data_IF_051048972202
#
_entry.id   IF_051048972202
#
_cell.length_a   1.000
_cell.length_b   1.000
_cell.length_c   1.000
_cell.angle_alpha   90.00
_cell.angle_beta   90.00
_cell.angle_gamma   90.00
#
_symmetry.space_group_name_H-M   'P 1'
#
loop_
_entity.id
_entity.type
_entity.pdbx_description
1 polymer ?
#
# COMPACT_ATOMS: atom_id res chain seq x y z
N UNK A 1 13.96 9.94 -21.61
CA UNK A 1 13.82 10.85 -20.15
C UNK A 1 15.26 10.32 -19.45
N UNK A 2 15.72 10.91 -19.10
CA UNK A 2 16.72 10.37 -17.98
C UNK A 2 16.28 9.78 -16.67
N UNK A 3 16.54 8.55 -16.15
CA UNK A 3 16.63 8.87 -14.76
C UNK A 3 17.98 9.58 -14.28
N UNK A 4 17.87 10.71 -13.78
CA UNK A 4 19.09 11.82 -13.54
C UNK A 4 19.82 11.19 -11.88
N UNK A 5 18.99 10.13 -11.25
CA UNK A 5 19.70 9.82 -10.09
C UNK A 5 20.30 8.31 -10.38
N UNK A 6 20.22 7.74 -11.17
CA UNK A 6 20.62 6.54 -11.24
C UNK A 6 21.67 6.45 -12.20
N UNK A 7 22.03 7.58 -13.20
CA UNK A 7 23.41 7.86 -13.72
C UNK A 7 24.78 8.86 -12.53
N UNK A 8 23.96 9.50 -11.95
CA UNK A 8 24.70 9.92 -10.86
C UNK A 8 25.42 9.41 -9.95
N UNK A 9 24.46 8.25 -9.67
CA UNK A 9 25.29 7.39 -8.92
C UNK A 9 25.73 6.09 -8.90
N UNK A 10 26.10 5.48 -10.84
CA UNK A 10 26.84 5.48 -11.68
C UNK A 10 27.97 6.32 -11.66
N UNK A 11 28.22 7.83 -11.81
CA UNK A 11 29.35 8.57 -12.34
C UNK A 11 30.05 8.65 -11.27
N UNK A 12 29.47 8.52 -9.84
CA UNK A 12 30.16 8.42 -8.78
C UNK A 12 30.77 7.06 -8.48
N UNK A 13 30.26 6.07 -8.32
CA UNK A 13 31.17 4.72 -8.60
C UNK A 13 31.96 4.53 -9.68
N UNK A 14 32.08 5.00 -10.79
CA UNK A 14 33.11 5.26 -11.47
C UNK A 14 34.39 6.11 -11.52
N UNK A 15 33.65 6.89 -11.05
CA UNK A 15 35.21 7.82 -10.58
C UNK A 15 35.88 7.02 -9.23
N UNK A 16 35.39 6.26 -8.68
CA UNK A 16 36.26 5.75 -7.66
C UNK A 16 36.99 4.17 -7.64
N UNK A 17 36.24 3.32 -8.98
CA UNK A 17 36.58 1.89 -9.64
C UNK A 17 36.32 1.61 -11.35
N UNK A 18 36.10 2.76 -11.96
CA UNK A 18 36.02 1.97 -13.00
C UNK A 18 37.01 2.07 -14.31
N UNK A 19 38.20 2.55 -13.27
CA UNK A 19 39.72 2.12 -13.99
C UNK A 19 39.70 0.24 -13.81
N UNK A 20 39.17 -0.02 -12.42
CA UNK A 20 40.18 -1.02 -11.85
C UNK A 20 39.23 -2.75 -12.64
N UNK A 21 40.00 -3.44 -13.10
CA UNK A 21 39.99 -4.78 -14.05
C UNK A 21 38.41 -5.69 -13.13
N UNK A 22 37.76 -6.14 -14.10
CA UNK A 22 35.87 -6.58 -13.46
C UNK A 22 36.88 -7.43 -12.29
N UNK A 23 37.95 -8.34 -12.28
CA UNK A 23 38.24 -9.32 -11.91
C UNK A 23 38.72 -8.60 -10.66
N UNK A 24 39.09 -7.45 -10.32
CA UNK A 24 39.63 -7.05 -8.79
C UNK A 24 38.51 -6.50 -8.18
N UNK A 25 36.95 -6.44 -8.86
CA UNK A 25 36.33 -5.99 -7.95
C UNK A 25 35.32 -7.24 -7.24
N UNK A 26 35.98 -7.33 -6.12
CA UNK A 26 35.67 -8.41 -5.25
C UNK A 26 34.24 -7.63 -3.91
N UNK A 27 33.80 -8.33 -3.21
CA UNK A 27 33.41 -8.00 -1.98
C UNK A 27 33.75 -7.22 -1.00
N UNK A 28 35.13 -6.58 -0.98
CA UNK A 28 35.94 -6.07 0.20
C UNK A 28 36.14 -4.66 -0.90
N UNK A 29 36.16 -4.70 -2.26
CA UNK A 29 35.98 -3.19 -3.33
C UNK A 29 34.74 -2.68 -2.84
N UNK A 30 33.77 -3.63 -3.08
CA UNK A 30 32.66 -2.82 -3.19
C UNK A 30 31.65 -2.45 -1.47
N UNK A 31 32.56 -2.97 -0.42
CA UNK A 31 32.29 -2.49 0.74
C UNK A 31 33.25 -1.48 0.98
N UNK A 32 34.14 -1.24 0.49
CA UNK A 32 35.41 -0.20 0.29
C UNK A 32 34.61 0.99 -0.39
N UNK A 33 34.05 0.64 -1.26
CA UNK A 33 33.53 1.71 -2.05
C UNK A 33 32.23 2.23 -0.99
N UNK A 34 31.41 1.44 -0.93
CA UNK A 34 30.07 1.96 0.04
C UNK A 34 30.53 2.79 1.20
N UNK A 35 31.48 2.34 1.66
CA UNK A 35 32.07 3.18 2.78
C UNK A 35 32.60 4.71 2.37
N UNK A 36 33.78 4.93 1.34
CA UNK A 36 33.91 6.17 0.80
C UNK A 36 32.73 6.37 0.49
N UNK A 37 31.80 6.26 -0.68
CA UNK A 37 31.14 7.28 -0.91
C UNK A 37 29.56 7.40 -0.08
N UNK A 38 29.61 6.62 0.58
CA UNK A 38 28.45 6.86 1.82
C UNK A 38 28.36 6.08 3.58
N UNK A 39 29.73 6.86 3.73
CA UNK A 39 29.92 6.08 4.99
C UNK A 39 29.09 5.99 6.33
N UNK A 40 27.81 6.84 6.13
CA UNK A 40 26.80 6.39 7.31
C UNK A 40 24.95 6.09 6.65
N UNK A 41 25.23 5.82 5.48
CA UNK A 41 24.00 5.54 4.63
C UNK A 41 23.14 4.15 5.35
N UNK A 42 21.81 4.41 5.46
CA UNK A 42 21.44 3.09 6.32
C UNK A 42 21.47 2.04 4.59
N UNK A 43 21.05 0.96 5.45
CA UNK A 43 21.68 -0.02 4.25
C UNK A 43 20.86 -0.24 3.35
N UNK A 44 20.00 0.08 2.71
CA UNK A 44 18.99 0.21 2.40
C UNK A 44 19.53 1.36 0.53
N UNK A 45 20.02 2.20 1.33
CA UNK A 45 20.32 3.46 0.36
C UNK A 45 21.83 2.64 0.18
N UNK A 46 22.58 1.67 0.73
CA UNK A 46 23.77 1.49 0.42
C UNK A 46 23.40 0.18 -0.68
N UNK A 47 22.18 -0.68 -0.77
CA UNK A 47 21.63 -1.69 -1.58
C UNK A 47 21.33 -0.97 -2.91
N UNK A 48 20.43 0.34 -2.53
CA UNK A 48 19.81 0.61 -4.11
C UNK A 48 21.04 1.55 -4.85
N UNK A 49 21.97 2.11 -4.08
CA UNK A 49 22.61 3.35 -5.00
C UNK A 49 24.06 2.60 -5.07
N UNK A 50 24.56 1.73 -4.29
CA UNK A 50 26.28 1.07 -4.75
C UNK A 50 25.64 -0.24 -5.25
N UNK A 51 25.65 -0.86 -4.31
CA UNK A 51 25.60 -2.41 -4.84
C UNK A 51 24.42 -3.07 -5.74
N UNK A 52 23.54 -2.68 -5.72
CA UNK A 52 22.39 -2.97 -6.87
C UNK A 52 23.18 -2.53 -8.41
N UNK A 53 23.66 -1.28 -8.24
CA UNK A 53 24.25 -1.01 -9.86
C UNK A 53 25.58 -1.83 -9.82
N UNK A 54 26.13 -1.77 -9.23
CA UNK A 54 27.72 -2.31 -9.15
C UNK A 54 27.42 -4.12 -9.91
N UNK A 55 26.48 -4.95 -8.80
CA UNK A 55 25.81 -5.97 -9.05
C UNK A 55 25.69 -6.35 -10.46
N UNK A 56 24.47 -5.42 -10.99
CA UNK A 56 24.35 -5.03 -12.54
C UNK A 56 25.43 -5.13 -13.67
N UNK A 57 26.09 -4.68 -13.36
CA UNK A 57 27.06 -4.30 -14.38
C UNK A 57 28.06 -5.28 -14.19
N UNK A 58 28.65 -6.07 -12.73
CA UNK A 58 29.34 -7.11 -12.96
C UNK A 58 28.42 -8.24 -13.88
N UNK A 59 27.26 -8.75 -13.25
CA UNK A 59 26.53 -9.83 -13.72
C UNK A 59 25.72 -9.60 -15.28
N UNK A 60 26.32 -8.64 -16.00
CA UNK A 60 26.27 -8.29 -17.25
C UNK A 60 27.24 -8.87 -18.06
N UNK A 61 28.59 -8.10 -17.51
CA UNK A 61 29.83 -8.73 -17.69
C UNK A 61 30.26 -10.26 -17.55
N UNK A 62 29.73 -11.07 -16.97
CA UNK A 62 30.11 -12.60 -16.33
C UNK A 62 28.77 -13.56 -17.26
N UNK A 63 27.52 -12.54 -17.84
CA UNK A 63 26.87 -12.70 -18.89
C UNK A 63 27.39 -12.68 -20.74
N UNK A 64 28.27 -12.05 -20.43
CA UNK A 64 29.43 -11.52 -21.70
C UNK A 64 30.12 -12.33 -21.81
N UNK A 65 30.73 -12.97 -20.44
CA UNK A 65 32.09 -14.44 -20.24
C UNK A 65 33.03 -13.16 -19.87
N UNK A 66 32.83 -12.45 -20.04
CA UNK A 66 33.76 -11.31 -19.37
C UNK A 66 34.80 -11.22 -18.35
N UNK A 67 34.41 -11.51 -17.66
CA UNK A 67 34.66 -11.99 -16.22
C UNK A 67 33.66 -13.61 -15.45
N UNK A 68 34.21 -14.30 -14.33
CA UNK A 68 33.33 -15.02 -13.40
C UNK A 68 32.10 -14.07 -13.07
N UNK A 69 30.72 -15.14 -12.49
CA UNK A 69 29.96 -14.64 -11.59
C UNK A 69 30.22 -14.26 -10.47
N UNK A 70 30.42 -13.06 -9.96
CA UNK A 70 30.55 -12.57 -8.67
C UNK A 70 29.53 -13.07 -7.59
N UNK A 71 29.70 -13.40 -6.10
CA UNK A 71 29.08 -13.70 -5.54
C UNK A 71 28.73 -12.47 -4.83
N UNK A 72 28.27 -11.32 -4.58
CA UNK A 72 27.93 -10.43 -3.83
C UNK A 72 26.98 -10.45 -3.13
N UNK A 73 27.50 -10.20 -1.40
CA UNK A 73 26.96 -10.21 -0.21
C UNK A 73 25.98 -8.52 -0.08
N UNK A 74 25.11 -8.13 0.23
CA UNK A 74 24.13 -6.78 0.84
C UNK A 74 23.97 -6.93 1.87
N UNK A 75 24.17 -5.58 2.64
CA UNK A 75 23.94 -5.21 3.75
C UNK A 75 22.34 -5.66 4.01
N UNK A 76 22.03 -6.67 5.24
CA UNK A 76 20.55 -6.51 5.68
C UNK A 76 19.74 -5.45 5.92
N UNK A 77 18.64 -5.30 4.91
CA UNK A 77 18.16 -4.48 5.24
C UNK A 77 16.89 -4.85 6.58
N UNK A 78 16.64 -3.56 7.67
CA UNK A 78 15.67 -3.78 8.48
C UNK A 78 14.00 -4.27 7.72
N UNK A 79 13.51 -5.33 8.66
CA UNK A 79 11.72 -5.12 7.96
C UNK A 79 11.23 -3.80 8.52
N UNK A 80 10.52 -3.34 7.48
CA UNK A 80 10.02 -1.94 6.99
C UNK A 80 8.89 -2.20 8.34
N UNK A 81 8.64 -1.07 9.03
CA UNK A 81 7.19 -1.11 10.11
C UNK A 81 6.33 -0.87 8.84
N UNK A 82 5.31 -0.99 9.44
CA UNK A 82 4.12 -0.75 9.02
C UNK A 82 3.48 -0.12 9.60
N UNK A 83 3.31 1.05 9.52
CA UNK A 83 2.58 2.68 10.26
C UNK A 83 0.92 2.36 9.58
N UNK A 84 0.40 2.46 10.25
CA UNK A 84 -0.69 2.64 9.97
C UNK A 84 -2.04 3.27 11.37
N UNK A 85 -3.08 4.29 10.94
CA UNK A 85 -3.43 4.86 11.53
C UNK A 85 -5.14 4.20 11.60
N UNK A 86 -5.52 4.47 12.80
CA UNK A 86 -7.18 4.57 13.56
C UNK A 86 -7.95 5.30 12.80
N UNK A 87 -9.36 5.28 12.47
CA UNK A 87 -10.25 5.77 11.92
C UNK A 87 -10.68 6.89 12.25
N UNK A 88 -10.54 7.69 13.47
CA UNK A 88 -10.46 8.74 14.51
C UNK A 88 -8.68 9.62 13.88
N UNK A 89 -8.11 8.88 13.81
CA UNK A 89 -6.87 9.70 13.54
C UNK A 89 -6.56 9.95 11.75
N UNK A 90 -7.05 9.37 11.00
CA UNK A 90 -7.55 9.52 9.55
C UNK A 90 -8.45 10.51 9.41
N UNK A 91 -10.10 10.55 9.93
CA UNK A 91 -10.87 11.71 10.21
C UNK A 91 -9.87 13.17 11.09
N UNK A 92 -9.46 13.05 11.74
CA UNK A 92 -8.24 14.18 11.91
C UNK A 92 -7.31 14.57 10.82
N UNK A 93 -6.71 14.09 10.45
CA UNK A 93 -5.72 13.83 8.62
C UNK A 93 -6.50 14.61 8.07
N UNK A 94 -7.51 14.65 7.40
CA UNK A 94 -8.37 14.78 6.73
C UNK A 94 -9.11 16.03 7.02
N UNK A 95 -9.81 16.21 8.12
CA UNK A 95 -10.04 17.99 8.94
C UNK A 95 -8.60 18.88 8.74
N UNK A 96 -7.63 18.16 9.19
CA UNK A 96 -6.40 18.93 9.17
C UNK A 96 -5.66 19.09 7.73
N UNK A 97 -6.15 18.75 6.77
CA UNK A 97 -5.94 18.64 5.38
C UNK A 97 -6.18 20.20 4.68
N UNK A 98 -5.45 20.49 3.93
CA UNK A 98 -5.36 22.00 3.39
C UNK A 98 -6.80 21.61 2.08
N UNK A 99 -7.37 22.40 1.69
CA UNK A 99 -8.73 22.15 0.63
C UNK A 99 -8.24 21.71 -0.24
N UNK A 100 -6.59 22.04 -1.21
CA UNK A 100 -7.06 21.22 -2.69
C UNK A 100 -6.57 19.82 -2.13
N UNK A 101 -5.80 19.60 -0.85
CA UNK A 101 -5.14 17.81 -0.93
C UNK A 101 -6.53 17.26 -0.29
N UNK A 102 -7.22 17.77 0.57
CA UNK A 102 -8.38 17.13 1.38
C UNK A 102 -9.04 15.77 0.25
N UNK A 103 -9.57 16.08 -0.96
CA UNK A 103 -9.92 14.95 -1.13
C UNK A 103 -8.93 14.01 -1.76
N UNK A 104 -7.62 13.98 -2.18
CA UNK A 104 -6.49 13.33 -1.82
C UNK A 104 -6.54 12.48 -0.96
N UNK A 105 -6.57 13.09 0.36
CA UNK A 105 -6.24 12.34 1.72
C UNK A 105 -7.82 11.26 1.93
N UNK A 106 -8.71 11.62 1.79
CA UNK A 106 -9.97 10.84 1.86
C UNK A 106 -9.88 9.80 0.15
N UNK A 107 -9.32 10.22 -1.16
CA UNK A 107 -9.11 8.79 -1.78
C UNK A 107 -8.31 8.18 -1.42
N UNK A 108 -7.24 8.23 -0.84
CA UNK A 108 -5.95 7.52 -0.65
C UNK A 108 -6.49 6.43 0.51
N UNK A 109 -7.03 7.65 1.31
CA UNK A 109 -7.86 6.08 2.80
C UNK A 109 -8.89 5.11 2.20
N UNK A 110 -9.54 5.90 1.14
CA UNK A 110 -10.58 5.08 0.51
C UNK A 110 -10.48 3.94 -0.47
N UNK A 111 -8.97 4.03 -0.94
CA UNK A 111 -9.09 3.22 -2.24
C UNK A 111 -7.62 2.20 -2.60
N UNK A 112 -6.80 2.66 -1.22
CA UNK A 112 -5.17 1.99 -1.07
C UNK A 112 -4.77 2.48 -2.28
N UNK A 113 -4.71 2.93 -3.13
CA UNK A 113 -3.78 3.69 -4.58
C UNK A 113 -2.17 4.17 -3.73
N UNK A 114 -1.63 3.80 -5.00
CA UNK A 114 -0.22 4.41 -4.59
C UNK A 114 -0.40 6.01 -4.64
N UNK A 115 0.66 6.55 -3.96
CA UNK A 115 0.41 8.08 -4.38
C UNK A 115 0.49 8.63 -5.91
N UNK A 116 1.74 7.91 -6.25
CA UNK A 116 1.52 7.89 -8.10
C UNK A 116 0.20 8.13 -9.06
N UNK A 117 -0.42 6.73 -8.55
CA UNK A 117 -1.74 6.68 -9.27
C UNK A 117 -2.52 7.51 -9.23
N UNK A 118 -2.61 8.33 -7.57
CA UNK A 118 -3.83 9.22 -7.28
C UNK A 118 -3.46 10.74 -7.94
N UNK A 119 -2.40 10.73 -7.87
CA UNK A 119 -1.81 12.41 -8.14
C UNK A 119 -2.26 12.64 -9.50
N UNK A 120 -1.15 11.46 -10.51
CA UNK A 120 -1.86 11.52 -12.31
C UNK A 120 -3.36 10.50 -12.61
N UNK A 121 -4.29 10.98 -11.50
CA UNK A 121 -5.34 10.41 -11.80
C UNK A 121 -6.33 11.22 -12.80
N UNK A 122 -6.69 10.86 -13.76
CA UNK A 122 -7.40 11.65 -15.05
C UNK A 122 -9.36 11.20 -14.96
N UNK A 123 -10.28 12.03 -14.78
CA UNK A 123 -11.19 12.18 -14.81
C UNK A 123 -11.55 11.15 -15.79
N UNK A 124 -10.95 10.95 -16.62
CA UNK A 124 -11.69 9.87 -18.08
C UNK A 124 -11.45 8.50 -17.37
N UNK A 125 -10.82 8.49 -16.20
CA UNK A 125 -10.86 6.97 -15.37
C UNK A 125 -11.51 6.85 -14.32
N UNK A 126 -12.55 7.34 -14.28
CA UNK A 126 -13.17 7.80 -12.76
C UNK A 126 -14.81 7.98 -13.52
N UNK A 127 -15.27 7.11 -12.72
CA UNK A 127 -16.67 6.57 -12.97
C UNK A 127 -17.64 6.76 -11.58
N UNK A 128 -18.19 8.25 -11.47
CA UNK A 128 -19.06 8.22 -10.15
C UNK A 128 -20.57 7.39 -10.29
N UNK A 129 -21.14 7.23 -11.40
CA UNK A 129 -22.32 6.87 -11.40
C UNK A 129 -22.46 5.57 -10.61
N UNK A 130 -21.36 4.93 -11.83
CA UNK A 130 -21.00 3.20 -11.18
C UNK A 130 -19.76 3.07 -9.79
N UNK A 131 -19.58 4.37 -8.94
CA UNK A 131 -18.74 4.72 -8.22
C UNK A 131 -17.79 3.53 -8.36
N UNK A 132 -16.90 3.96 -9.24
CA UNK A 132 -15.90 3.18 -9.80
C UNK A 132 -14.57 4.06 -10.76
N UNK A 133 -13.05 3.50 -10.24
CA UNK A 133 -12.12 4.26 -10.28
C UNK A 133 -11.18 3.49 -11.65
N UNK A 134 -10.27 3.60 -12.13
CA UNK A 134 -9.43 2.54 -12.92
C UNK A 134 -8.29 2.73 -12.87
N UNK A 135 -6.98 2.32 -12.03
CA UNK A 135 -5.80 2.57 -12.51
C UNK A 135 -5.11 2.11 -13.68
N UNK A 136 -5.14 2.97 -14.37
CA UNK A 136 -3.72 2.08 -15.77
C UNK A 136 -2.19 1.77 -15.71
N UNK A 137 -1.59 1.21 -15.54
CA UNK A 137 -0.29 0.89 -14.83
C UNK A 137 0.30 1.10 -16.31
N UNK A 138 0.28 2.31 -16.75
CA UNK A 138 1.17 2.45 -18.13
C UNK A 138 2.96 1.65 -17.81
N UNK A 139 3.71 1.29 -16.96
CA UNK A 139 4.72 0.48 -16.79
C UNK A 139 4.45 -0.84 -16.98
N UNK A 140 3.17 -1.39 -17.06
CA UNK A 140 3.65 -3.13 -16.82
C UNK A 140 1.93 -3.53 -18.07
N UNK A 141 1.30 -2.47 -18.62
CA UNK A 141 -0.29 -2.60 -19.36
C UNK A 141 -0.80 -3.06 -18.32
N UNK A 142 -0.81 -3.42 -16.95
CA UNK A 142 -1.90 -3.78 -16.37
C UNK A 142 -2.97 -2.91 -15.73
N UNK A 143 -4.55 -3.04 -16.22
CA UNK A 143 -5.64 -2.02 -15.55
C UNK A 143 -5.62 -2.91 -14.09
N UNK A 144 -6.08 -2.01 -13.13
CA UNK A 144 -7.10 -2.69 -12.05
C UNK A 144 -8.13 -1.15 -11.22
N UNK A 145 -9.24 -2.31 -12.00
CA UNK A 145 -10.56 -1.12 -11.24
C UNK A 145 -10.76 -1.43 -9.57
N UNK A 146 -11.01 -0.58 -9.04
CA UNK A 146 -11.35 -0.42 -7.68
C UNK A 146 -12.52 0.15 -7.78
N UNK A 147 -13.56 -0.11 -6.69
CA UNK A 147 -15.03 0.55 -5.93
C UNK A 147 -14.80 1.21 -5.84
N UNK A 148 -15.40 2.37 -5.43
CA UNK A 148 -15.62 3.88 -5.01
C UNK A 148 -15.96 3.59 -3.10
N UNK A 149 -15.45 3.81 -2.41
CA UNK A 149 -15.82 4.09 -1.26
C UNK A 149 -17.24 5.21 -1.54
N UNK A 150 -18.40 5.40 -0.48
CA UNK A 150 -19.30 6.87 -0.08
C UNK A 150 -18.41 8.26 -0.09
N UNK A 151 -17.49 8.02 0.84
CA UNK A 151 -16.71 8.92 1.77
C UNK A 151 -16.00 9.32 0.22
N UNK A 152 -15.15 8.52 -0.74
CA UNK A 152 -14.90 8.69 -2.13
C UNK A 152 -15.62 9.64 -2.82
N UNK A 153 -16.71 8.66 -3.23
CA UNK A 153 -17.85 9.60 -3.87
C UNK A 153 -17.95 10.98 -3.86
N UNK A 154 -18.23 11.48 -2.80
CA UNK A 154 -18.81 12.13 -2.21
C UNK A 154 -17.72 13.60 -1.96
N UNK A 155 -16.60 13.16 -1.90
CA UNK A 155 -15.28 14.17 -1.80
C UNK A 155 -14.25 14.27 -3.53
N UNK A 156 -14.93 13.57 -4.36
CA UNK A 156 -14.82 13.52 -5.86
C UNK A 156 -15.77 14.23 -6.32
N UNK A 157 -16.96 14.16 -6.28
CA UNK A 157 -18.33 14.57 -6.26
C UNK A 157 -18.05 16.74 -6.24
N UNK A 158 -17.66 16.58 -4.65
CA UNK A 158 -17.31 17.89 -4.51
C UNK A 158 -16.18 18.59 -5.33
N UNK A 159 -15.18 18.57 -6.37
CA UNK A 159 -14.85 18.99 -7.01
C UNK A 159 -15.51 19.79 -8.03
N UNK A 160 -14.67 21.43 -8.13
CA UNK A 160 -15.75 21.91 -9.27
C UNK A 160 -15.32 21.82 -10.45
N UNK A 161 -14.39 20.21 -11.25
CA UNK A 161 -14.21 20.09 -12.49
C UNK A 161 -14.61 18.05 -12.55
N UNK A 162 -14.62 18.08 -14.21
CA UNK A 162 -15.00 16.69 -14.37
C UNK A 162 -14.47 16.36 -15.48
N UNK A 163 -13.02 17.09 -15.68
CA UNK A 163 -12.22 16.80 -17.14
C UNK A 163 -10.34 16.95 -16.76
N UNK A 164 -9.90 16.36 -17.88
CA UNK A 164 -8.53 15.96 -16.99
C UNK A 164 -7.97 15.80 -15.18
N UNK A 165 -7.08 16.16 -15.11
CA UNK A 165 -6.51 15.64 -13.50
C UNK A 165 -7.46 15.84 -12.86
N UNK A 166 -7.99 15.13 -11.87
CA UNK A 166 -8.76 14.91 -10.85
C UNK A 166 -8.16 15.83 -9.68
N UNK A 167 -6.60 15.40 -9.04
CA UNK A 167 -6.42 16.10 -8.07
C UNK A 167 -4.88 17.33 -8.61
N UNK A 168 -5.46 18.58 -7.97
CA UNK A 168 -4.11 19.59 -8.19
C UNK A 168 -3.91 20.46 -7.03
N UNK A 169 -2.44 20.72 -7.24
CA UNK A 169 -1.28 21.20 -6.58
C UNK A 169 -1.91 22.20 -5.49
N UNK A 170 -2.75 23.23 -6.11
CA UNK A 170 -3.22 24.12 -5.76
C UNK A 170 -4.55 24.50 -5.96
N UNK A 171 -4.96 25.62 -5.31
CA UNK A 171 -6.54 26.51 -5.37
C UNK A 171 -6.34 26.87 -6.56
N UNK A 172 -7.48 27.44 -7.33
CA UNK A 172 -7.75 28.75 -7.95
C UNK A 172 -6.49 29.63 -7.46
N UNK A 173 -5.93 30.29 -9.06
CA UNK A 173 -5.46 31.48 -8.34
C UNK A 173 -5.57 32.23 -10.03
N UNK A 174 -5.12 33.40 -10.01
CA UNK A 174 -4.54 34.46 -10.70
C UNK A 174 -2.77 35.11 -10.67
N UNK A 175 -2.34 34.54 -11.51
CA UNK A 175 -1.17 35.42 -11.47
C UNK A 175 -0.83 36.90 -11.17
N UNK A 176 0.14 37.08 -10.86
CA UNK A 176 0.95 38.57 -11.08
C UNK A 176 0.86 39.40 -12.48
N UNK A 177 1.01 38.10 -13.27
CA UNK A 177 0.67 38.99 -14.79
C UNK A 177 -1.04 38.82 -15.41
N UNK A 178 -1.88 38.48 -14.61
CA UNK A 178 -3.18 38.14 -14.74
C UNK A 178 -4.05 36.85 -15.63
N UNK A 179 -2.96 36.07 -15.91
CA UNK A 179 -3.13 35.10 -16.06
C UNK A 179 -3.72 34.22 -15.15
N UNK A 180 -5.02 33.32 -15.23
CA UNK A 180 -6.43 32.60 -14.41
C UNK A 180 -6.14 31.35 -14.69
N UNK A 181 -5.84 30.83 -13.03
CA UNK A 181 -5.61 29.50 -13.19
C UNK A 181 -6.83 28.91 -12.92
N UNK A 182 -8.21 28.60 -13.20
CA UNK A 182 -9.49 28.68 -12.47
C UNK A 182 -9.45 27.18 -11.40
N UNK A 183 -9.15 26.23 -11.82
CA UNK A 183 -8.63 25.28 -11.34
C UNK A 183 -7.59 24.94 -10.74
N UNK A 184 -6.76 25.53 -10.36
CA UNK A 184 -5.23 25.54 -9.88
C UNK A 184 -4.30 24.30 -10.73
N UNK A 185 -3.00 24.38 -10.53
CA UNK A 185 -2.17 23.13 -11.32
C UNK A 185 -2.46 22.04 -11.00
N UNK A 186 -2.17 21.43 -12.06
CA UNK A 186 -2.25 19.64 -11.63
C UNK A 186 -1.09 19.20 -11.24
N UNK A 187 -0.83 17.77 -10.69
CA UNK A 187 0.52 17.46 -10.33
C UNK A 187 1.62 17.09 -11.69
N UNK A 188 2.46 17.08 -12.15
CA UNK A 188 3.75 16.64 -12.91
C UNK A 188 4.16 15.71 -12.37
N UNK A 189 3.40 14.42 -13.80
CA UNK A 189 4.46 13.25 -13.62
C UNK A 189 5.64 12.94 -13.45
N UNK A 190 6.68 14.16 -14.01
CA UNK A 190 7.66 14.23 -14.14
C UNK A 190 8.74 14.62 -12.75
N UNK A 191 7.55 15.50 -12.09
CA UNK A 191 8.63 15.54 -10.68
C UNK A 191 8.37 14.50 -9.58
N UNK A 192 8.61 13.39 -10.11
CA UNK A 192 8.08 12.21 -8.99
C UNK A 192 6.84 12.11 -8.05
N UNK A 193 6.60 11.31 -7.69
CA UNK A 193 4.72 11.50 -7.29
C UNK A 193 4.95 12.15 -6.06
N UNK A 194 5.14 11.15 -4.46
CA UNK A 194 5.25 11.87 -2.93
C UNK A 194 6.10 13.64 -2.73
N UNK A 195 6.75 13.93 -3.63
CA UNK A 195 7.71 15.25 -3.90
C UNK A 195 7.15 16.13 -3.84
N UNK A 196 6.06 16.38 -4.71
CA UNK A 196 5.18 17.74 -5.21
C UNK A 196 3.74 17.80 -3.57
N UNK A 197 3.57 17.09 -2.98
CA UNK A 197 3.23 16.84 -2.05
C UNK A 197 3.73 17.26 -0.82
N UNK A 198 4.66 17.07 -0.64
CA UNK A 198 5.65 17.19 0.85
C UNK A 198 5.50 17.98 1.84
N UNK A 199 5.43 19.58 1.35
CA UNK A 199 5.25 20.55 2.14
C UNK A 199 3.71 20.22 2.46
N UNK A 200 3.01 19.95 1.76
CA UNK A 200 1.46 20.36 2.39
C UNK A 200 0.99 18.94 3.46
N UNK A 201 1.66 18.03 3.11
CA UNK A 201 1.37 16.61 3.48
C UNK A 201 2.12 16.91 4.96
N UNK A 202 3.05 17.27 5.38
CA UNK A 202 4.01 17.80 6.28
C UNK A 202 3.05 18.59 7.63
N UNK A 203 2.84 20.04 6.39
CA UNK A 203 1.82 20.40 7.24
C UNK A 203 0.68 19.87 7.93
N UNK A 204 -0.26 19.09 6.84
CA UNK A 204 -1.28 18.44 7.40
C UNK A 204 -1.07 17.67 8.33
N UNK A 205 -0.28 16.79 8.62
CA UNK A 205 0.51 15.92 9.87
C UNK A 205 0.92 16.87 11.10
N UNK A 206 1.52 18.06 10.78
CA UNK A 206 2.05 18.71 12.08
C UNK A 206 0.79 19.35 12.67
N UNK A 207 -0.68 19.64 11.52
CA UNK A 207 -1.93 20.43 12.26
C UNK A 207 -2.47 19.23 13.32
N UNK A 208 -2.54 18.01 12.50
CA UNK A 208 -3.49 16.73 13.43
C UNK A 208 -2.52 16.28 14.30
N UNK A 209 -1.48 16.59 14.86
CA UNK A 209 -0.43 16.28 15.93
C UNK A 209 0.03 14.65 15.58
N UNK A 210 -0.23 14.41 14.20
CA UNK A 210 0.11 13.30 13.76
C UNK A 210 1.38 12.87 12.97
N UNK A 211 2.61 12.28 14.05
CA UNK A 211 4.17 12.54 13.34
C UNK A 211 4.37 11.05 12.97
N UNK A 212 5.24 10.88 12.04
CA UNK A 212 5.91 9.78 11.19
C UNK A 212 5.04 8.78 10.39
N UNK A 213 4.02 9.70 9.52
CA UNK A 213 3.13 9.52 8.88
C UNK A 213 3.35 10.07 7.15
N UNK A 214 3.73 8.65 6.61
CA UNK A 214 3.64 9.56 4.85
C UNK A 214 2.29 8.95 3.96
N UNK A 215 2.98 9.91 3.01
CA UNK A 215 0.89 8.94 1.96
C UNK A 215 1.13 7.65 1.31
N UNK A 216 2.28 6.73 1.68
CA UNK A 216 2.34 5.68 1.57
C UNK A 216 1.33 4.50 2.80
N UNK A 217 1.94 5.40 3.47
CA UNK A 217 0.58 4.97 5.28
C UNK A 217 -0.36 5.01 4.69
N UNK A 218 -0.71 5.34 4.19
CA UNK A 218 -2.82 5.77 3.66
C UNK A 218 -2.82 4.31 3.52
N UNK A 219 -1.72 3.63 2.36
CA UNK A 219 -2.23 2.82 1.92
C UNK A 219 -2.04 1.26 2.56
N UNK A 220 -0.90 1.53 3.24
CA UNK A 220 -0.85 0.78 4.69
C UNK A 220 -2.08 0.50 5.72
N UNK A 221 -2.84 1.56 5.81
CA UNK A 221 -3.67 2.26 6.73
C UNK A 221 -5.59 1.26 6.23
N UNK A 222 -5.44 1.62 4.71
CA UNK A 222 -6.25 0.83 3.92
C UNK A 222 -6.26 -0.57 3.76
N UNK A 223 -5.13 -0.98 3.58
CA UNK A 223 -4.48 -3.00 3.34
C UNK A 223 -5.04 -3.24 4.79
N UNK A 224 -4.56 -2.72 6.14
CA UNK A 224 -4.85 -2.69 7.29
C UNK A 224 -6.80 -3.12 7.96
N UNK A 225 -7.30 -1.95 7.61
CA UNK A 225 -9.02 -1.95 7.39
C UNK A 225 -9.16 -3.13 6.64
N UNK A 226 -8.54 -2.62 5.40
CA UNK A 226 -9.57 -3.76 4.82
C UNK A 226 -9.38 -5.36 5.05
N UNK A 227 -8.33 -5.93 5.48
CA UNK A 227 -8.08 -6.75 5.58
C UNK A 227 -8.28 -7.49 7.19
N UNK A 228 -8.76 -6.46 8.06
CA UNK A 228 -9.57 -6.83 9.62
C UNK A 228 -10.76 -6.57 9.12
N UNK A 229 -10.95 -5.46 8.43
CA UNK A 229 -13.06 -6.51 8.37
C UNK A 229 -13.14 -7.35 7.56
N UNK A 230 -12.76 -7.82 6.36
CA UNK A 230 -12.41 -8.83 5.00
C UNK A 230 -11.97 -10.45 5.38
N UNK A 231 -11.16 -10.08 5.98
CA UNK A 231 -9.92 -11.48 5.63
C UNK A 231 -10.05 -11.91 4.82
N UNK A 232 -9.95 -11.06 3.92
CA UNK A 232 -10.11 -11.64 2.51
C UNK A 232 -8.47 -11.44 1.98
N UNK A 233 -7.52 -12.17 1.37
CA UNK A 233 -6.03 -11.73 0.45
C UNK A 233 -6.03 -11.67 -0.20
N UNK A 234 -7.19 -12.55 -1.01
CA UNK A 234 -7.00 -12.62 -2.32
C UNK A 234 -7.50 -11.27 -2.87
N UNK A 235 -9.03 -10.36 -2.65
CA UNK A 235 -9.61 -9.54 -2.85
C UNK A 235 -8.49 -8.10 -2.31
N UNK A 236 -7.84 -8.16 -1.51
CA UNK A 236 -6.66 -7.48 -0.90
C UNK A 236 -5.41 -7.24 -2.18
N UNK A 237 -4.90 -8.55 -2.52
CA UNK A 237 -4.40 -8.44 -3.78
C UNK A 237 -4.82 -7.85 -4.96
N UNK A 238 -6.33 -7.79 -5.50
CA UNK A 238 -6.24 -7.56 -6.46
C UNK A 238 -6.74 -6.14 -6.41
N UNK A 239 -7.75 -5.49 -5.33
CA UNK A 239 -7.94 -4.02 -5.05
C UNK A 239 -6.69 -3.55 -5.12
N UNK A 240 -5.59 -4.11 -4.31
CA UNK A 240 -4.61 -2.87 -4.66
C UNK A 240 -3.45 -3.15 -5.39
N UNK A 241 -3.61 -3.96 -6.12
CA UNK A 241 -2.82 -4.16 -6.98
C UNK A 241 -1.41 -4.85 -6.49
N UNK A 242 -1.44 -5.85 -6.05
CA UNK A 242 -0.03 -6.67 -5.23
C UNK A 242 0.34 -7.61 -6.00
N UNK A 243 1.29 -8.55 -6.56
CA UNK A 243 1.42 -9.31 -7.56
C UNK A 243 1.57 -10.34 -6.71
N UNK A 244 1.93 -10.15 -5.45
CA UNK A 244 2.27 -11.60 -4.75
C UNK A 244 1.77 -11.66 -3.08
N UNK A 245 1.39 -12.94 -3.25
CA UNK A 245 0.74 -12.96 -1.43
C UNK A 245 1.49 -12.64 -0.27
N UNK A 246 3.18 -12.81 -0.71
CA UNK A 246 4.04 -12.28 0.30
C UNK A 246 4.34 -11.16 0.60
N UNK A 247 3.49 -10.09 0.03
CA UNK A 247 3.53 -8.96 -0.36
C UNK A 247 2.09 -8.16 0.86
N UNK A 248 1.23 -9.24 1.08
CA UNK A 248 0.14 -8.73 1.63
C UNK A 248 0.05 -9.47 2.96
N UNK A 249 0.65 -10.64 3.06
CA UNK A 249 0.72 -11.25 4.45
C UNK A 249 1.46 -10.49 5.66
N UNK A 250 1.90 -9.71 5.34
CA UNK A 250 2.56 -8.37 6.44
C UNK A 250 1.23 -7.59 7.00
N UNK A 251 0.19 -7.60 6.60
CA UNK A 251 -0.91 -7.32 6.72
C UNK A 251 -1.67 -8.21 7.82
N UNK A 252 -1.79 -9.07 6.90
CA UNK A 252 -2.42 -10.69 8.17
C UNK A 252 -1.57 -10.68 9.53
N UNK A 253 -0.26 -10.27 9.83
CA UNK A 253 -0.23 -10.21 10.94
C UNK A 253 0.04 -9.39 12.21
N UNK A 254 -0.73 -8.19 11.80
CA UNK A 254 -0.64 -6.72 12.39
C UNK A 254 -2.27 -6.75 13.87
N UNK A 255 -2.94 -8.23 13.12
CA UNK A 255 -3.44 -8.18 14.73
C UNK A 255 -4.18 -10.06 14.38
N UNK A 256 -3.70 -10.74 15.66
CA UNK A 256 -4.23 -11.88 15.96
C UNK A 256 -5.27 -11.94 17.02
N UNK A 257 -5.68 -10.74 17.23
CA UNK A 257 -7.36 -10.78 18.69
C UNK A 257 -8.30 -11.79 17.96
N UNK A 258 -8.14 -11.96 16.52
CA UNK A 258 -9.29 -12.57 15.70
C UNK A 258 -9.47 -13.79 15.74
N UNK A 259 -7.80 -14.52 16.01
CA UNK A 259 -8.18 -16.05 16.37
C UNK A 259 -8.32 -16.76 17.44
N UNK A 260 -8.60 -15.64 18.27
CA UNK A 260 -8.85 -16.21 19.71
C UNK A 260 -10.12 -17.25 19.68
N UNK A 261 -11.05 -16.95 18.88
CA UNK A 261 -11.90 -18.01 18.93
C UNK A 261 -12.16 -19.01 17.95
N UNK A 262 -10.42 -19.54 16.96
CA UNK A 262 -10.00 -20.23 16.59
C UNK A 262 -9.20 -21.31 17.10
N UNK A 263 -8.94 -20.68 18.16
CA UNK A 263 -7.71 -21.07 19.46
C UNK A 263 -8.92 -22.08 20.79
N UNK A 264 -9.95 -21.14 20.78
CA UNK A 264 -10.84 -21.98 21.31
C UNK A 264 -11.56 -23.32 21.15
N UNK A 265 -11.69 -23.47 19.70
CA UNK A 265 -12.34 -24.44 18.91
C UNK A 265 -10.87 -26.10 18.85
N UNK A 266 -10.12 -25.46 19.29
CA UNK A 266 -8.41 -26.91 19.19
C UNK A 266 -8.94 -27.78 20.17
N UNK A 267 -9.28 -27.39 21.18
CA UNK A 267 -10.12 -28.55 22.43
C UNK A 267 -11.17 -28.68 22.50
N UNK A 268 -12.35 -28.38 21.22
CA UNK A 268 -13.95 -28.52 21.79
C UNK A 268 -14.18 -27.79 22.54
N UNK A 269 -15.30 -27.39 22.19
CA UNK A 269 -15.82 -26.95 23.75
C UNK A 269 -16.87 -28.06 24.15
N UNK A 270 -15.55 -28.34 25.57
CA UNK A 270 -16.50 -28.77 27.15
C UNK A 270 -17.64 -28.42 26.62
N UNK A 271 -18.93 -29.27 27.05
CA UNK A 271 -20.16 -28.30 26.61
C UNK A 271 -20.48 -28.10 27.88
N UNK A 272 -21.34 -26.47 27.71
CA UNK A 272 -22.12 -26.21 28.56
C UNK A 272 -23.48 -27.01 29.34
N UNK A 273 -23.21 -28.19 29.94
CA UNK A 273 -24.22 -28.67 29.85
C UNK A 273 -26.15 -27.44 30.49
N UNK A 274 -26.21 -27.14 29.82
CA UNK A 274 -27.78 -26.73 30.01
C UNK A 274 -28.21 -27.68 31.53
N UNK A 275 -27.98 -26.81 32.16
CA UNK A 275 -28.89 -27.70 33.46
C UNK A 275 -30.36 -26.40 33.41
N UNK A 276 -30.94 -26.98 32.39
CA UNK A 276 -32.57 -26.99 32.88
C UNK A 276 -33.37 -28.05 33.57
N UNK A 277 -33.49 -27.32 34.59
CA UNK A 277 -34.68 -27.96 35.88
C UNK A 277 -35.82 -29.11 35.16
N UNK A 278 -35.36 -30.38 36.13
CA UNK A 278 -36.33 -31.02 35.78
C UNK A 278 -37.53 -30.37 36.61
N UNK A 279 -38.69 -30.38 35.79
CA UNK A 279 -39.81 -30.28 36.66
C UNK A 279 -40.61 -31.67 36.77
N UNK A 280 -40.87 -32.79 37.60
CA UNK A 280 -41.43 -33.70 36.83
C UNK A 280 -43.02 -33.49 36.51
N UNK A 281 -43.62 -34.87 35.65
CA UNK A 281 -45.14 -34.83 35.56
C UNK A 281 -45.92 -35.50 36.31
N UNK A 282 -46.89 -35.32 37.06
CA UNK A 282 -47.43 -36.59 37.88
C UNK A 282 -48.04 -37.55 36.88
N UNK A 283 -48.35 -38.50 37.36
CA UNK A 283 -48.87 -39.57 36.75
C UNK A 283 -50.38 -39.68 36.46
N UNK A 284 -51.23 -39.78 35.69
CA UNK A 284 -52.57 -40.30 35.61
C UNK A 284 -52.22 -41.42 34.70
N UNK A 285 -53.27 -42.41 34.69
CA UNK A 285 -53.34 -43.42 33.80
C UNK A 285 -54.34 -43.38 32.68
N UNK A 286 -53.96 -44.72 31.84
CA UNK A 286 -55.04 -44.70 30.72
C UNK A 286 -54.61 -45.72 29.73
N UNK A 287 -54.60 -46.75 29.77
CA UNK A 287 -54.73 -48.12 29.21
C UNK A 287 -56.12 -48.34 28.25
N UNK A 288 -55.95 -49.44 26.89
CA UNK A 288 -55.19 -49.59 25.61
C UNK A 288 -56.01 -49.79 24.19
N UNK A 289 -55.56 -49.41 23.16
CA UNK A 289 -56.19 -50.53 22.33
C UNK A 289 -55.52 -50.21 20.63
N UNK A 290 -54.75 -51.27 20.22
CA UNK A 290 -54.16 -51.63 19.27
C UNK A 290 -55.68 -51.70 18.59
N UNK A 291 -55.09 -52.70 16.80
CA UNK A 291 -54.00 -52.43 16.39
C UNK A 291 -54.04 -52.38 14.49
N UNK A 292 -53.50 -53.22 13.65
CA UNK A 292 -53.59 -53.68 12.48
C UNK A 292 -52.86 -52.23 11.61
N UNK A 293 -51.60 -52.39 10.77
CA UNK A 293 -51.29 -53.01 9.18
C UNK A 293 -51.76 -52.46 8.00
N UNK A 294 -50.94 -52.45 7.65
CA UNK A 294 -50.83 -52.59 5.96
C UNK A 294 -50.14 -51.25 5.21
N UNK A 295 -49.05 -51.38 4.64
CA UNK A 295 -48.27 -51.81 3.73
C UNK A 295 -48.66 -50.91 2.48
N UNK A 296 -47.27 -51.25 1.33
CA UNK A 296 -47.42 -51.19 0.13
C UNK A 296 -48.13 -49.91 -0.63
N UNK A 297 -47.23 -48.95 -1.42
CA UNK A 297 -46.20 -49.00 -2.68
C UNK A 297 -45.59 -47.96 -2.92
#
# INVERSE_FOLDING_TARGET
MEAGGERAHLASILKVIGKKPLVAIHQAEIEALAKKLKPQAAPSTLNRHIYTPVAAVLHHAARKRWCDKPVIARPKEPKGRIRWVTHEEADQLIEAAAPHLRPLVVFLFSTGARISEALYLDWRNVDLSRAHVEFIDTKNGEARGVPLHPKAVAALSALPHRTGAVFRRSLPYVTASGVRHPLGDPYEERAGGGGQIKTAWAGMCKRAGITDFSPHDCRHTWATWHYRANRDLTALMELGGWKSAAMVMRYAHVNTSHLAGSISTVWGTSGATDVQGTSEPSRQGGTPSGPLLRSVR
#
